data_IF_110279361944
#
_entry.id   IF_110279361944
#
_cell.length_a   1.000
_cell.length_b   1.000
_cell.length_c   1.000
_cell.angle_alpha   90.00
_cell.angle_beta   90.00
_cell.angle_gamma   90.00
#
_symmetry.space_group_name_H-M   'P 1'
#
loop_
_entity.id
_entity.type
_entity.pdbx_description
1 polymer ?
#
# COMPACT_ATOMS: atom_id res chain seq x y z
N UNK A 1 4.72 -13.88 -5.25
CA UNK A 1 5.88 -14.62 -5.36
C UNK A 1 7.03 -13.38 -6.82
N UNK A 2 6.02 -12.59 -7.60
CA UNK A 2 6.87 -11.66 -8.11
C UNK A 2 7.52 -10.78 -7.14
N UNK A 3 6.90 -10.17 -5.97
CA UNK A 3 7.75 -9.11 -5.12
C UNK A 3 9.25 -9.76 -4.58
N UNK A 4 9.13 -11.06 -4.38
CA UNK A 4 10.57 -11.76 -3.79
C UNK A 4 11.31 -12.02 -4.43
N UNK A 5 10.75 -11.68 -6.04
CA UNK A 5 11.73 -11.40 -7.07
C UNK A 5 12.86 -10.38 -6.72
N UNK A 6 11.95 -9.35 -6.69
CA UNK A 6 12.38 -8.06 -6.58
C UNK A 6 13.06 -7.34 -5.68
N UNK A 7 12.51 -8.21 -4.35
CA UNK A 7 13.54 -8.02 -3.17
C UNK A 7 14.44 -9.04 -2.67
N UNK A 8 14.65 -9.27 -4.22
CA UNK A 8 16.25 -10.62 -4.34
C UNK A 8 16.20 -12.22 -3.50
N UNK A 9 14.76 -12.01 -2.34
CA UNK A 9 14.52 -13.56 -1.70
C UNK A 9 13.98 -14.69 -2.63
N UNK A 10 14.12 -14.65 -3.85
CA UNK A 10 13.82 -15.43 -4.96
C UNK A 10 14.68 -15.40 -5.69
N UNK A 11 15.56 -16.21 -6.91
CA UNK A 11 15.69 -15.53 -8.11
C UNK A 11 14.99 -16.22 -9.72
N UNK A 12 15.10 -15.14 -10.31
CA UNK A 12 14.09 -16.12 -11.74
C UNK A 12 15.31 -16.84 -12.08
N UNK A 13 14.21 -17.97 -12.74
CA UNK A 13 14.60 -19.23 -13.66
C UNK A 13 15.36 -18.67 -14.44
N UNK A 14 14.18 -17.92 -15.66
CA UNK A 14 14.34 -17.16 -16.85
C UNK A 14 14.46 -15.44 -16.66
N UNK A 15 14.92 -14.91 -17.84
CA UNK A 15 15.14 -13.40 -17.67
C UNK A 15 15.43 -13.17 -16.14
N UNK A 16 15.43 -11.68 -15.69
CA UNK A 16 16.53 -11.41 -15.05
C UNK A 16 15.13 -10.00 -14.46
N UNK A 17 15.65 -9.53 -13.32
CA UNK A 17 14.98 -8.33 -12.42
C UNK A 17 15.78 -7.24 -12.67
N UNK A 18 15.82 -6.35 -12.58
CA UNK A 18 16.43 -4.95 -12.46
C UNK A 18 16.07 -3.95 -11.63
N UNK A 19 16.91 -3.62 -10.42
CA UNK A 19 16.59 -2.97 -9.62
C UNK A 19 18.04 -1.39 -9.67
N UNK A 20 17.28 -0.30 -10.70
CA UNK A 20 18.16 0.81 -10.51
C UNK A 20 19.07 0.62 -12.23
N UNK A 21 18.87 -0.72 -13.12
CA UNK A 21 19.36 -0.97 -14.01
C UNK A 21 20.37 -1.93 -13.66
N UNK A 22 20.20 -2.69 -12.03
CA UNK A 22 21.69 -3.63 -12.39
C UNK A 22 20.92 -4.87 -11.65
N UNK A 23 20.86 -6.28 -11.96
CA UNK A 23 20.15 -7.50 -11.81
C UNK A 23 20.32 -7.77 -10.37
N UNK A 24 19.41 -8.03 -9.90
CA UNK A 24 19.34 -8.59 -8.26
C UNK A 24 19.87 -9.65 -8.50
N UNK A 25 20.25 -10.47 -8.95
CA UNK A 25 21.20 -11.90 -8.98
C UNK A 25 22.41 -11.26 -8.41
N UNK A 26 22.97 -9.84 -9.41
CA UNK A 26 24.26 -9.40 -8.70
C UNK A 26 24.34 -8.78 -7.32
N UNK A 27 23.60 -8.79 -6.64
CA UNK A 27 23.56 -7.86 -5.76
C UNK A 27 23.69 -8.65 -4.48
N UNK A 28 24.22 -8.34 -3.26
CA UNK A 28 23.97 -8.96 -1.76
C UNK A 28 22.40 -8.79 -1.23
N UNK A 29 21.94 -9.31 -0.57
CA UNK A 29 20.49 -8.64 -0.04
C UNK A 29 20.51 -7.97 0.68
N UNK A 30 21.78 -7.15 1.54
CA UNK A 30 21.95 -6.16 2.42
C UNK A 30 22.02 -4.20 1.52
N UNK A 31 22.32 -5.23 0.17
CA UNK A 31 22.59 -3.93 -0.89
C UNK A 31 21.06 -3.54 -1.69
N UNK A 32 20.54 -4.79 -1.54
CA UNK A 32 18.80 -4.27 -2.13
C UNK A 32 18.11 -4.35 -0.96
N UNK A 33 18.23 -4.45 -0.02
CA UNK A 33 17.66 -4.25 1.26
C UNK A 33 18.30 -2.76 1.89
N UNK A 34 19.08 -1.98 1.21
CA UNK A 34 18.68 -0.40 1.27
C UNK A 34 18.31 0.47 0.13
N UNK A 35 17.73 -0.14 -0.90
CA UNK A 35 16.95 0.18 -2.07
C UNK A 35 15.56 -0.51 -2.27
N UNK A 36 15.45 -1.46 -1.39
CA UNK A 36 13.59 -2.06 -1.51
C UNK A 36 13.68 -2.57 0.01
N UNK A 37 12.53 -1.79 0.73
CA UNK A 37 11.74 -1.83 1.88
C UNK A 37 10.98 -3.08 1.50
N UNK A 38 10.27 -3.94 2.16
CA UNK A 38 9.61 -4.97 2.22
C UNK A 38 8.78 -5.33 3.77
N UNK A 39 7.46 -5.08 2.66
CA UNK A 39 6.69 -5.33 4.34
C UNK A 39 6.10 -6.42 3.90
N UNK A 40 6.43 -8.14 4.62
CA UNK A 40 5.40 -8.90 5.08
C UNK A 40 3.81 -8.54 5.01
N UNK A 41 3.10 -9.85 4.59
CA UNK A 41 2.05 -9.83 4.72
C UNK A 41 1.47 -10.04 6.04
N UNK A 42 2.29 -10.52 7.16
CA UNK A 42 2.11 -10.92 8.28
C UNK A 42 3.26 -10.45 9.14
N UNK A 43 3.09 -8.95 10.20
CA UNK A 43 3.92 -9.02 10.96
C UNK A 43 4.56 -9.95 11.78
N UNK A 44 4.27 -10.78 12.32
CA UNK A 44 4.65 -11.88 13.22
C UNK A 44 5.77 -12.50 12.58
N UNK A 45 6.04 -12.41 11.24
CA UNK A 45 6.91 -13.04 10.58
C UNK A 45 8.27 -12.31 10.32
N UNK A 46 8.00 -10.72 10.44
CA UNK A 46 9.02 -9.75 10.43
C UNK A 46 9.21 -9.32 11.71
N UNK A 47 8.65 -8.78 12.51
CA UNK A 47 9.01 -8.96 13.93
C UNK A 47 10.07 -9.89 14.55
N UNK A 48 11.36 -9.93 14.77
CA UNK A 48 12.03 -10.35 16.01
C UNK A 48 12.76 -10.42 17.27
N UNK A 49 12.51 -8.89 17.48
CA UNK A 49 13.19 -8.39 18.58
C UNK A 49 12.50 -8.30 19.93
N UNK A 50 13.18 -7.97 20.86
CA UNK A 50 12.10 -8.50 22.58
C UNK A 50 11.87 -7.01 22.74
N UNK A 51 12.00 -5.85 22.25
CA UNK A 51 11.39 -4.30 22.43
C UNK A 51 11.17 -3.44 21.47
N UNK A 52 10.55 -2.50 21.26
CA UNK A 52 10.23 -1.80 19.96
C UNK A 52 11.48 -0.88 19.38
N UNK A 53 12.66 -0.22 20.67
CA UNK A 53 12.99 0.47 20.06
C UNK A 53 14.14 -1.07 19.15
N UNK A 54 14.51 -2.14 19.89
CA UNK A 54 15.27 -3.00 19.71
C UNK A 54 15.08 -3.31 17.80
N UNK A 55 13.51 -3.32 17.57
CA UNK A 55 13.11 -3.86 15.95
C UNK A 55 13.11 -3.18 15.40
N UNK A 56 13.15 -1.36 15.77
CA UNK A 56 13.39 -0.57 14.54
C UNK A 56 14.50 -0.06 14.79
N UNK A 57 16.00 -0.36 15.53
CA UNK A 57 16.98 -0.28 15.57
C UNK A 57 17.80 -1.86 14.27
N UNK A 58 17.06 -2.67 14.46
CA UNK A 58 17.79 -4.18 13.70
C UNK A 58 18.23 -3.72 12.87
N UNK A 59 17.33 -2.83 11.57
CA UNK A 59 17.47 -2.56 10.49
C UNK A 59 19.10 -2.37 10.46
N UNK A 60 19.83 -0.91 10.99
CA UNK A 60 20.98 -0.17 10.84
C UNK A 60 21.84 -0.87 11.12
N UNK A 61 21.57 -2.05 12.54
CA UNK A 61 22.64 -3.08 13.33
C UNK A 61 23.07 -3.83 11.77
N UNK A 62 22.03 -4.37 11.41
CA UNK A 62 22.05 -5.48 10.05
C UNK A 62 22.73 -4.77 8.27
N UNK A 63 22.66 -3.41 8.64
CA UNK A 63 23.85 -2.76 7.44
C UNK A 63 24.57 -2.42 8.27
N UNK A 64 24.87 -2.25 9.40
CA UNK A 64 26.51 -2.09 10.13
C UNK A 64 26.60 0.11 9.79
N UNK A 65 25.51 -0.03 10.13
CA UNK A 65 25.15 1.55 10.22
C UNK A 65 24.59 2.10 11.64
N UNK A 66 24.95 1.52 12.64
CA UNK A 66 24.48 1.95 13.87
C UNK A 66 25.46 2.58 14.22
N UNK A 67 24.55 4.52 15.28
CA UNK A 67 25.07 5.39 15.52
C UNK A 67 23.95 6.29 15.76
N UNK A 68 24.74 7.65 16.73
CA UNK A 68 23.62 8.45 16.58
C UNK A 68 22.50 9.45 15.83
N UNK A 69 22.82 8.92 14.73
CA UNK A 69 21.98 9.10 13.78
C UNK A 69 20.78 8.04 13.38
N UNK A 70 21.59 6.65 13.51
CA UNK A 70 20.07 6.10 13.91
C UNK A 70 19.16 6.21 15.12
N UNK A 71 20.20 6.37 16.33
CA UNK A 71 19.28 6.45 17.27
C UNK A 71 18.15 7.50 17.12
N UNK A 72 18.68 8.85 16.88
CA UNK A 72 17.33 10.05 16.22
C UNK A 72 16.35 9.64 15.63
N UNK A 73 17.08 8.63 14.32
CA UNK A 73 15.78 8.50 13.38
C UNK A 73 14.67 7.15 13.79
N UNK A 74 15.21 6.47 15.31
CA UNK A 74 14.29 5.65 15.94
C UNK A 74 13.40 6.35 16.87
N UNK A 75 14.28 7.48 17.76
CA UNK A 75 13.64 8.16 18.59
C UNK A 75 12.48 9.03 17.75
N UNK A 76 12.78 9.32 16.79
CA UNK A 76 11.78 10.31 15.77
C UNK A 76 10.42 9.18 15.35
N UNK A 77 10.67 8.29 15.36
CA UNK A 77 10.31 6.86 14.69
C UNK A 77 8.76 6.47 16.07
N UNK A 78 9.45 5.87 16.96
CA UNK A 78 8.92 6.03 18.40
C UNK A 78 8.13 7.58 18.61
N UNK A 79 8.67 8.12 18.56
CA UNK A 79 7.86 9.50 19.03
C UNK A 79 6.49 9.66 17.86
N UNK A 80 6.68 9.41 17.03
CA UNK A 80 5.60 9.70 15.15
C UNK A 80 4.61 8.77 15.48
N UNK A 81 4.57 7.32 16.27
CA UNK A 81 4.04 6.73 16.54
C UNK A 81 3.10 6.49 17.46
N UNK A 82 3.51 7.02 18.34
CA UNK A 82 3.38 6.78 19.94
C UNK A 82 3.56 5.28 20.38
N UNK A 83 4.59 5.18 20.02
CA UNK A 83 4.99 3.77 20.56
C UNK A 83 5.80 3.80 22.25
N UNK A 84 5.27 2.76 23.02
CA UNK A 84 6.20 2.55 23.65
C UNK A 84 7.75 2.02 23.50
N UNK A 85 8.80 2.36 23.69
CA UNK A 85 10.37 1.75 23.23
C UNK A 85 10.60 0.48 23.75
N UNK A 86 9.97 0.36 25.12
CA UNK A 86 10.72 -0.99 26.00
C UNK A 86 9.23 -2.01 26.16
N UNK A 87 8.26 -1.50 25.39
CA UNK A 87 7.05 -2.49 24.76
C UNK A 87 7.94 -3.57 24.12
N UNK A 88 7.15 -4.93 24.59
CA UNK A 88 7.60 -6.46 23.94
C UNK A 88 6.38 -6.12 22.82
N UNK A 89 6.88 -6.45 21.46
CA UNK A 89 6.15 -6.08 20.47
C UNK A 89 5.56 -7.63 20.33
N UNK A 90 4.83 -8.83 20.68
CA UNK A 90 4.53 -9.49 20.81
C UNK A 90 3.30 -9.56 21.57
N UNK A 91 3.21 -8.77 22.53
CA UNK A 91 2.13 -8.27 23.53
C UNK A 91 1.11 -6.81 22.70
N UNK A 92 1.63 -5.98 21.48
CA UNK A 92 0.81 -5.53 20.78
C UNK A 92 -0.18 -5.73 20.51
N UNK A 93 -1.18 -5.31 19.71
CA UNK A 93 -2.46 -5.35 18.99
C UNK A 93 -1.89 -5.38 17.93
N UNK A 94 -2.79 -6.33 16.95
CA UNK A 94 -2.59 -6.48 15.53
C UNK A 94 -2.28 -5.30 14.75
N UNK A 95 -2.78 -4.51 15.11
CA UNK A 95 -2.53 -2.89 14.39
C UNK A 95 -1.49 -2.16 14.74
N UNK A 96 -0.82 -1.96 15.89
CA UNK A 96 0.24 -1.48 16.51
C UNK A 96 1.08 -2.27 15.77
N UNK A 97 1.53 -3.71 15.99
CA UNK A 97 2.28 -4.50 15.28
C UNK A 97 2.96 -4.43 13.75
N UNK A 98 1.54 -4.37 13.15
CA UNK A 98 1.85 -3.77 11.35
C UNK A 98 2.09 -2.55 11.38
N UNK A 99 1.51 -1.36 12.43
CA UNK A 99 2.48 -0.25 12.59
C UNK A 99 4.36 -0.67 12.51
N UNK A 100 4.67 -1.19 13.63
CA UNK A 100 6.02 -1.22 14.02
C UNK A 100 6.37 -2.02 12.32
N UNK A 101 5.77 -3.36 11.62
CA UNK A 101 6.55 -3.32 10.72
C UNK A 101 6.71 -2.79 9.82
N UNK A 102 6.14 -1.75 9.39
CA UNK A 102 6.08 -0.58 8.55
C UNK A 102 7.10 0.38 9.28
N UNK A 103 6.98 0.72 10.06
CA UNK A 103 8.06 1.76 10.50
C UNK A 103 9.54 1.15 10.83
N UNK A 104 9.81 0.04 10.59
CA UNK A 104 11.04 -0.56 11.33
C UNK A 104 11.64 -0.63 9.64
N UNK A 105 10.55 -0.49 8.56
CA UNK A 105 11.36 -0.72 7.27
C UNK A 105 11.76 0.94 7.05
N UNK A 106 10.50 2.18 7.02
CA UNK A 106 10.55 3.33 7.08
C UNK A 106 11.56 4.03 7.57
N UNK A 107 11.67 3.35 8.67
CA UNK A 107 13.22 4.31 9.37
C UNK A 107 14.66 4.39 9.09
N UNK A 108 14.56 3.36 7.57
CA UNK A 108 15.71 3.59 7.43
C UNK A 108 15.84 4.39 5.83
N UNK A 109 14.63 4.66 5.41
CA UNK A 109 14.10 5.67 4.16
C UNK A 109 15.10 5.02 3.27
N UNK A 110 14.37 3.97 2.70
CA UNK A 110 14.61 3.27 1.30
C UNK A 110 14.11 3.88 0.45
N UNK A 111 14.00 4.40 -1.46
CA UNK A 111 13.94 4.83 -2.09
C UNK A 111 12.72 4.17 -2.85
N UNK A 112 12.62 3.18 -2.55
CA UNK A 112 10.95 1.73 -2.84
C UNK A 112 10.84 0.99 -1.70
N UNK A 113 9.36 1.06 -1.27
CA UNK A 113 8.58 0.21 -0.44
C UNK A 113 7.98 -1.22 -1.39
N UNK A 114 7.89 -1.95 -1.17
CA UNK A 114 6.87 -2.94 -1.39
C UNK A 114 6.30 -3.73 -0.34
N UNK A 115 4.76 -3.38 0.00
CA UNK A 115 3.55 -3.69 1.08
C UNK A 115 2.91 -4.99 0.34
N UNK A 116 3.52 -5.98 0.74
CA UNK A 116 2.46 -6.96 0.90
C UNK A 116 1.57 -7.62 1.31
N UNK A 117 0.10 -7.09 1.07
CA UNK A 117 -1.39 -7.14 1.79
C UNK A 117 -1.28 -6.03 3.01
N UNK A 118 -0.93 -4.84 2.99
CA UNK A 118 -0.62 -4.30 4.46
C UNK A 118 -2.03 -3.74 4.97
N UNK A 119 -3.17 -4.36 4.57
CA UNK A 119 -4.13 -4.15 5.39
C UNK A 119 -4.82 -5.36 5.55
N UNK A 120 -4.69 -5.95 5.38
CA UNK A 120 -5.09 -7.37 5.94
C UNK A 120 -5.43 -7.70 7.21
N UNK A 121 -6.68 -8.21 7.53
CA UNK A 121 -6.97 -8.49 8.98
C UNK A 121 -6.65 -6.92 9.94
N UNK A 122 -7.05 -5.97 9.79
CA UNK A 122 -6.79 -4.91 10.07
C UNK A 122 -8.11 -4.43 10.36
N UNK A 123 -8.72 -3.70 11.08
CA UNK A 123 -9.92 -2.75 11.08
C UNK A 123 -10.07 -1.66 10.62
N UNK A 124 -11.13 -0.56 10.22
CA UNK A 124 -11.34 0.45 9.53
C UNK A 124 -10.03 1.50 9.75
N UNK A 125 -10.29 1.94 11.52
CA UNK A 125 -9.12 2.76 12.23
C UNK A 125 -7.17 2.43 11.49
N UNK A 126 -7.32 1.41 11.88
CA UNK A 126 -6.13 0.91 11.69
C UNK A 126 -5.51 1.02 9.99
N UNK A 127 -6.51 0.41 9.44
CA UNK A 127 -6.49 0.79 7.93
C UNK A 127 -5.88 1.70 7.47
N UNK A 128 -6.88 3.14 8.03
CA UNK A 128 -6.17 4.58 7.61
C UNK A 128 -5.26 4.71 7.84
N UNK A 129 -4.97 4.62 9.30
CA UNK A 129 -3.65 4.80 9.60
C UNK A 129 -2.24 4.21 9.04
N UNK A 130 -2.51 3.12 8.46
CA UNK A 130 -1.31 2.47 7.61
C UNK A 130 -1.38 3.56 6.39
N UNK A 131 -2.25 3.50 5.84
CA UNK A 131 -2.38 4.06 4.43
C UNK A 131 -2.40 5.51 4.21
N UNK A 132 -2.40 5.85 5.31
CA UNK A 132 -2.17 7.42 5.38
C UNK A 132 -0.72 7.71 5.91
N UNK A 133 -0.10 6.68 6.18
CA UNK A 133 1.62 6.96 6.47
C UNK A 133 2.39 6.51 4.81
N UNK A 134 1.83 4.96 3.91
CA UNK A 134 2.32 4.77 2.97
C UNK A 134 1.90 6.31 2.09
N UNK A 135 0.32 7.12 1.43
CA UNK A 135 0.48 8.35 0.82
C UNK A 135 1.35 9.28 1.00
N UNK A 136 1.96 9.67 2.57
CA UNK A 136 2.80 10.70 2.98
C UNK A 136 4.07 10.09 2.10
N UNK A 137 4.10 9.10 2.31
CA UNK A 137 5.90 8.36 1.99
C UNK A 137 5.92 8.58 0.26
N UNK A 138 4.86 8.28 -0.44
CA UNK A 138 5.04 8.12 -1.68
C UNK A 138 4.52 9.57 -1.88
N UNK A 139 4.01 10.77 -1.44
CA UNK A 139 4.31 12.60 -1.60
C UNK A 139 5.85 13.13 -1.31
N UNK A 140 6.23 12.00 -0.24
CA UNK A 140 7.43 12.36 0.00
C UNK A 140 8.56 11.68 -1.16
N UNK A 141 8.06 11.34 -2.07
CA UNK A 141 8.74 10.73 -3.44
C UNK A 141 9.48 9.47 -2.88
N UNK A 142 8.84 8.56 -2.01
CA UNK A 142 9.58 6.84 -2.24
C UNK A 142 8.22 6.15 -2.99
N UNK A 143 8.82 5.42 -4.07
CA UNK A 143 8.22 4.33 -4.73
C UNK A 143 7.39 3.23 -3.59
N UNK A 144 6.11 3.79 -4.15
CA UNK A 144 5.37 2.73 -3.21
C UNK A 144 4.92 1.54 -4.04
N UNK A 145 5.41 -0.20 -4.47
CA UNK A 145 4.78 -0.93 -4.81
C UNK A 145 3.57 -1.82 -3.78
N UNK A 146 2.36 -2.07 -3.97
CA UNK A 146 1.20 -2.36 -2.80
C UNK A 146 0.66 -3.76 -3.72
N UNK A 147 0.50 -4.87 -3.08
CA UNK A 147 0.19 -6.09 -3.39
C UNK A 147 -0.93 -5.64 -2.44
N UNK A 148 -2.30 -5.79 -3.25
CA UNK A 148 -3.81 -6.10 -2.67
C UNK A 148 -4.60 -6.79 -3.37
N UNK A 149 -5.62 -7.25 -2.30
CA UNK A 149 -7.01 -7.80 -3.20
C UNK A 149 -8.22 -7.08 -2.80
N UNK A 150 -7.88 -5.84 -2.15
CA UNK A 150 -9.27 -4.86 -1.55
C UNK A 150 -9.13 -3.74 -2.73
N UNK A 151 -10.23 -3.76 -3.39
CA UNK A 151 -10.26 -2.79 -4.70
C UNK A 151 -10.76 -1.59 -4.14
N UNK A 152 -11.19 -1.39 -2.94
CA UNK A 152 -11.60 -0.10 -1.97
C UNK A 152 -10.25 0.87 -2.26
N UNK A 153 -9.31 -0.53 -1.35
CA UNK A 153 -8.46 0.52 -0.99
C UNK A 153 -7.39 0.50 -2.40
N UNK A 154 -7.39 -0.22 -3.32
CA UNK A 154 -6.83 0.07 -4.69
C UNK A 154 -7.38 1.53 -5.19
N UNK A 155 -8.64 1.49 -5.44
CA UNK A 155 -9.32 2.61 -5.43
C UNK A 155 -8.99 3.72 -4.94
N UNK A 156 -9.29 4.03 -3.74
CA UNK A 156 -8.72 5.44 -3.00
C UNK A 156 -7.11 5.90 -3.36
N UNK A 157 -6.15 5.00 -3.16
CA UNK A 157 -4.74 5.09 -3.06
C UNK A 157 -3.94 4.44 -4.09
N UNK A 158 -4.08 4.02 -5.10
CA UNK A 158 -3.31 3.39 -6.25
C UNK A 158 -3.30 4.40 -7.65
N UNK A 159 -2.47 4.76 -8.33
CA UNK A 159 -2.62 5.88 -9.20
C UNK A 159 -2.71 5.02 -10.62
N UNK A 160 -1.79 4.17 -10.05
CA UNK A 160 -2.01 2.60 -11.04
C UNK A 160 -1.38 1.24 -11.41
N UNK A 161 -2.50 0.48 -11.75
CA UNK A 161 -2.61 -1.13 -11.22
C UNK A 161 -2.11 -2.17 -12.53
N UNK A 162 -1.38 -2.55 -11.77
CA UNK A 162 -0.93 -3.91 -12.79
C UNK A 162 -1.99 -5.21 -12.60
N UNK A 163 -2.45 -5.41 -13.29
CA UNK A 163 -3.76 -6.58 -12.89
C UNK A 163 -3.08 -8.05 -13.72
N UNK A 164 -2.59 -8.86 -12.70
CA UNK A 164 -1.94 -10.28 -12.79
C UNK A 164 -3.12 -11.42 -12.54
N UNK A 165 -2.72 -12.34 -13.67
CA UNK A 165 -3.77 -13.86 -13.36
C UNK A 165 -2.39 -15.18 -13.75
N UNK A 166 -2.38 -16.03 -13.17
CA UNK A 166 -1.96 -16.94 -14.09
C UNK A 166 -0.27 -16.81 -13.77
N UNK A 167 0.32 -15.37 -13.12
CA UNK A 167 1.38 -15.64 -13.47
C UNK A 167 2.18 -14.89 -14.69
N UNK A 168 0.77 -14.25 -14.93
CA UNK A 168 0.67 -13.07 -16.35
C UNK A 168 -0.02 -11.62 -16.11
N UNK A 169 0.82 -10.92 -16.44
CA UNK A 169 0.19 -9.35 -16.98
C UNK A 169 -1.26 -9.73 -17.57
N UNK A 170 -1.98 -8.84 -17.27
CA UNK A 170 -3.27 -8.76 -18.12
C UNK A 170 -3.66 -7.15 -18.79
N UNK A 171 -3.17 -6.46 -17.46
CA UNK A 171 -3.20 -4.65 -17.93
C UNK A 171 -2.34 -4.37 -17.26
N UNK A 172 -2.03 -3.20 -17.70
CA UNK A 172 -1.08 -2.51 -16.93
C UNK A 172 -1.39 -1.15 -17.19
N UNK A 173 -2.07 0.19 -16.37
CA UNK A 173 -2.24 1.20 -17.10
C UNK A 173 -3.13 2.34 -15.70
N UNK A 174 -3.35 3.64 -16.07
CA UNK A 174 -4.54 4.55 -14.85
C UNK A 174 -5.57 2.96 -13.85
N UNK A 175 -5.74 3.68 -12.62
CA UNK A 175 -6.31 2.56 -11.86
C UNK A 175 -7.63 2.41 -12.18
N UNK A 176 -8.34 3.49 -12.53
CA UNK A 176 -9.50 3.35 -13.13
C UNK A 176 -9.75 2.95 -14.49
N UNK A 177 -8.69 3.38 -15.90
CA UNK A 177 -9.10 2.68 -17.22
C UNK A 177 -9.55 0.98 -16.35
N UNK A 178 -8.29 0.66 -15.83
CA UNK A 178 -7.82 -0.94 -15.87
C UNK A 178 -8.98 -1.75 -15.09
N UNK A 179 -9.88 -0.68 -13.67
CA UNK A 179 -10.80 -1.06 -12.86
C UNK A 179 -11.82 -1.08 -13.39
N UNK A 180 -12.24 -0.37 -14.69
CA UNK A 180 -13.77 -0.31 -15.45
C UNK A 180 -13.50 -1.27 -16.55
N UNK A 181 -12.23 -1.90 -16.97
CA UNK A 181 -12.54 -2.67 -18.19
C UNK A 181 -13.26 -4.14 -17.94
N UNK A 182 -14.29 -4.39 -18.44
CA UNK A 182 -15.06 -5.47 -17.58
C UNK A 182 -14.07 -6.84 -18.14
N UNK A 183 -13.20 -6.90 -19.62
CA UNK A 183 -12.42 -7.72 -20.02
C UNK A 183 -11.38 -8.10 -19.06
N UNK A 184 -10.53 -7.65 -18.24
CA UNK A 184 -9.62 -7.15 -17.15
C UNK A 184 -10.32 -7.90 -15.64
N UNK A 185 -11.64 -7.53 -15.43
CA UNK A 185 -12.38 -7.84 -14.10
C UNK A 185 -12.33 -9.10 -14.25
N UNK A 186 -13.00 -9.69 -15.71
CA UNK A 186 -13.60 -11.33 -15.38
C UNK A 186 -12.32 -11.42 -15.81
N UNK A 187 -11.14 -11.49 -16.46
CA UNK A 187 -9.46 -12.44 -16.82
C UNK A 187 -9.03 -12.61 -15.56
N UNK A 188 -9.17 -11.49 -14.79
CA UNK A 188 -8.34 -11.70 -13.75
C UNK A 188 -9.25 -11.71 -11.86
N UNK A 189 -10.02 -12.29 -12.45
CA UNK A 189 -11.50 -12.35 -11.44
C UNK A 189 -11.65 -11.49 -9.96
N UNK A 190 -11.42 -9.93 -10.02
CA UNK A 190 -11.60 -9.17 -9.67
C UNK A 190 -12.77 -8.41 -10.09
N UNK A 191 -13.17 -8.05 -8.53
CA UNK A 191 -14.61 -6.76 -8.87
C UNK A 191 -14.08 -5.62 -8.45
N UNK A 192 -14.78 -4.48 -9.24
CA UNK A 192 -14.33 -3.44 -9.31
C UNK A 192 -15.05 -2.44 -7.73
N UNK A 193 -14.04 -1.73 -7.16
CA UNK A 193 -14.47 -0.44 -6.57
C UNK A 193 -16.25 -0.61 -6.26
N UNK A 194 -17.00 -0.43 -5.17
CA UNK A 194 -18.23 -0.29 -4.74
C UNK A 194 -19.14 0.79 -5.81
N UNK A 195 -18.82 1.61 -5.87
CA UNK A 195 -19.12 3.07 -6.32
C UNK A 195 -18.72 2.79 -7.79
N UNK A 196 -17.32 2.58 -8.12
CA UNK A 196 -17.33 2.65 -9.75
C UNK A 196 -18.32 1.18 -10.21
N UNK A 197 -18.86 -0.06 -9.55
CA UNK A 197 -19.46 -1.23 -9.70
C UNK A 197 -20.57 0.06 -9.92
N UNK A 198 -21.52 0.18 -9.06
CA UNK A 198 -23.06 0.90 -9.26
C UNK A 198 -22.64 1.90 -10.29
N UNK A 199 -22.04 2.82 -10.41
CA UNK A 199 -21.79 3.78 -11.88
C UNK A 199 -21.83 3.12 -13.20
N UNK A 200 -20.86 1.33 -13.49
CA UNK A 200 -21.01 0.62 -14.51
C UNK A 200 -22.33 0.13 -15.00
N UNK A 201 -23.03 -0.25 -13.69
CA UNK A 201 -24.65 -0.38 -13.85
C UNK A 201 -25.12 0.75 -14.20
N UNK A 202 -25.50 1.35 -14.07
CA UNK A 202 -26.14 2.99 -13.81
C UNK A 202 -26.25 3.28 -15.48
N UNK A 203 -24.80 3.28 -15.90
CA UNK A 203 -24.04 4.00 -17.43
C UNK A 203 -24.84 3.33 -18.28
N UNK A 204 -25.36 1.76 -18.13
CA UNK A 204 -26.12 1.02 -18.67
C UNK A 204 -27.51 1.52 -19.22
N UNK A 205 -27.96 2.51 -18.72
CA UNK A 205 -29.58 3.11 -18.64
C UNK A 205 -29.29 4.09 -19.68
N UNK A 206 -29.98 4.18 -20.42
CA UNK A 206 -29.75 5.35 -21.69
C UNK A 206 -30.07 6.56 -20.80
N UNK A 207 -30.85 6.75 -19.83
CA UNK A 207 -30.95 7.95 -19.64
C UNK A 207 -30.28 8.29 -18.22
N UNK A 208 -29.34 7.93 -18.27
CA UNK A 208 -27.81 7.64 -17.00
C UNK A 208 -27.30 9.08 -17.25
N UNK A 209 -27.51 9.81 -16.53
CA UNK A 209 -26.20 11.43 -16.84
C UNK A 209 -24.80 10.73 -16.69
N UNK A 210 -24.19 10.98 -17.78
CA UNK A 210 -22.54 10.57 -17.42
C UNK A 210 -21.45 10.76 -16.73
N UNK A 211 -21.85 11.93 -16.05
CA UNK A 211 -21.60 11.96 -14.84
C UNK A 211 -21.45 11.19 -13.88
N UNK A 212 -22.70 10.43 -13.76
CA UNK A 212 -23.05 9.08 -12.70
C UNK A 212 -22.48 8.15 -13.15
N UNK A 213 -22.28 7.71 -14.58
CA UNK A 213 -21.97 6.41 -15.47
C UNK A 213 -20.24 6.61 -15.04
N UNK A 214 -19.52 7.98 -15.07
CA UNK A 214 -18.31 7.77 -14.99
C UNK A 214 -17.67 7.76 -13.25
N UNK A 215 -18.67 8.25 -12.55
CA UNK A 215 -17.95 8.31 -11.46
C UNK A 215 -17.40 6.88 -10.47
N UNK A 216 -16.51 7.06 -9.99
CA UNK A 216 -15.14 6.39 -9.25
C UNK A 216 -15.18 6.45 -7.99
N UNK A 217 -15.60 7.50 -6.91
CA UNK A 217 -15.55 7.93 -5.51
C UNK A 217 -16.58 8.36 -4.89
N UNK A 218 -17.36 8.32 -3.94
CA UNK A 218 -18.30 8.76 -2.91
C UNK A 218 -18.80 10.23 -3.49
N UNK A 219 -17.75 10.70 -3.26
CA UNK A 219 -17.70 12.29 -3.34
C UNK A 219 -18.18 12.28 -5.42
N UNK A 220 -17.15 12.01 -6.80
CA UNK A 220 -18.09 11.77 -7.41
C UNK A 220 -19.14 11.62 -7.43
N UNK A 221 -19.86 10.65 -7.04
CA UNK A 221 -21.16 9.75 -7.16
C UNK A 221 -22.11 10.84 -6.68
N UNK A 222 -22.15 11.24 -5.56
CA UNK A 222 -22.88 12.58 -4.91
C UNK A 222 -22.74 13.38 -5.52
N UNK A 223 -21.61 13.88 -5.81
CA UNK A 223 -21.75 15.69 -6.37
C UNK A 223 -22.23 15.06 -8.22
N UNK A 224 -22.48 13.97 -8.97
CA UNK A 224 -22.95 13.81 -10.14
C UNK A 224 -24.85 13.63 -9.73
N UNK A 225 -25.37 12.94 -8.92
CA UNK A 225 -26.37 12.74 -8.70
C UNK A 225 -26.91 14.05 -8.21
N UNK A 226 -26.45 14.96 -6.94
CA UNK A 226 -27.07 16.06 -6.57
C UNK A 226 -26.97 17.10 -8.01
N UNK A 227 -26.64 17.28 -8.94
CA UNK A 227 -26.89 17.95 -10.43
C UNK A 227 -27.41 17.62 -11.22
N UNK A 228 -27.70 16.08 -11.43
CA UNK A 228 -28.74 15.68 -11.83
C UNK A 228 -30.05 15.44 -11.38
N UNK A 229 -29.84 15.98 -10.28
CA UNK A 229 -31.38 16.02 -9.27
C UNK A 229 -31.65 17.80 -8.98
N UNK A 230 -31.06 18.77 -10.26
CA UNK A 230 -31.13 19.98 -9.22
C UNK A 230 -31.26 20.44 -7.93
N UNK A 231 -29.81 19.95 -7.45
CA UNK A 231 -30.08 19.91 -5.64
C UNK A 231 -28.54 20.76 -5.36
N UNK A 232 -28.22 21.75 -5.38
CA UNK A 232 -27.07 22.17 -4.55
C UNK A 232 -26.60 20.56 -2.72
N UNK A 233 -25.45 20.86 -3.49
CA UNK A 233 -24.57 19.72 -2.77
C UNK A 233 -24.40 20.60 -1.82
N UNK A 234 -24.60 20.82 -0.29
CA UNK A 234 -24.33 21.29 0.71
C UNK A 234 -22.74 20.66 0.95
N UNK A 235 -22.03 20.70 1.09
CA UNK A 235 -20.85 19.88 1.46
C UNK A 235 -21.11 19.28 2.54
N UNK A 236 -20.56 17.66 1.80
CA UNK A 236 -20.84 16.85 2.81
C UNK A 236 -19.61 16.21 2.81
N UNK A 237 -19.15 17.46 3.93
CA UNK A 237 -18.03 17.12 5.20
C UNK A 237 -18.10 15.51 5.30
N UNK A 238 -17.61 14.74 5.10
CA UNK A 238 -17.69 13.23 5.10
C UNK A 238 -16.45 13.83 6.72
N UNK A 239 -17.22 13.58 7.63
CA UNK A 239 -16.85 13.77 9.13
C UNK A 239 -15.84 12.44 9.43
N UNK A 240 -14.65 12.68 9.14
CA UNK A 240 -13.75 11.80 9.72
C UNK A 240 -14.22 11.08 10.78
N UNK A 241 -14.39 9.86 10.75
CA UNK A 241 -15.29 9.46 12.37
C UNK A 241 -13.52 9.23 13.15
N UNK A 242 -13.65 10.30 13.80
CA UNK A 242 -13.04 10.44 15.22
C UNK A 242 -12.41 8.84 16.19
#
# INVERSE_FOLDING_TARGET
TTMRLVNGLLKPTYGEVLIDGVPTTSLKTSELARRVGFLFQNPDRQICCNTVREELMFGFKALGEEGSEAEARVDAMIERFGFDADAEPYLLNRGTRQLLALASIIVLAPPTIILDEPTTGLDFRECVKVMDVVRELNENGTTVIMVCHDMEVVGDFARRVIAMTAGRVVADGPTFEVLRDGRVLKEAHILPPQVTEVSLILGREAACPAAVAEANTVAQMVTAVAQACDREVEDVEVEAID
#
